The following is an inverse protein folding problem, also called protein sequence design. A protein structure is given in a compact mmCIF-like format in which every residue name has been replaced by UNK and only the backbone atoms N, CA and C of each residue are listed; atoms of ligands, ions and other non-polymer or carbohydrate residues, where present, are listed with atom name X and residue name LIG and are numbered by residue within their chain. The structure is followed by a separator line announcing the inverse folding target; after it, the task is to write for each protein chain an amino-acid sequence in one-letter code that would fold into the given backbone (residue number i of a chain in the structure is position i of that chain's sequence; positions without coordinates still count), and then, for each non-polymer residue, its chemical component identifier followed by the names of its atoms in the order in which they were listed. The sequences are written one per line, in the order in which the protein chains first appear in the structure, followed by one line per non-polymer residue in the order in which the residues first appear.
data_IF_775592393060
#
_entry.id   IF_775592393060
#
_cell.length_a   1.000
_cell.length_b   1.000
_cell.length_c   1.000
_cell.angle_alpha   90.00
_cell.angle_beta   90.00
_cell.angle_gamma   90.00
#
_symmetry.space_group_name_H-M   'P 1'
#
loop_
_entity.id
_entity.type
_entity.pdbx_description
1 polymer ?
#
# COMPACT_ATOMS: atom_id res chain seq x y z
N UNK A 1 3.60 -7.88 -7.71
CA UNK A 1 4.42 -7.14 -5.93
C UNK A 1 5.37 -8.49 -5.66
N UNK A 2 5.65 -9.61 -5.83
CA UNK A 2 6.69 -10.40 -4.94
C UNK A 2 6.10 -10.78 -3.65
N UNK A 3 5.05 -10.38 -3.43
CA UNK A 3 4.14 -10.60 -2.01
C UNK A 3 4.26 -9.20 -1.07
N UNK A 4 5.06 -8.13 -1.54
CA UNK A 4 4.91 -6.68 -1.24
C UNK A 4 3.57 -6.77 -0.71
N UNK A 5 3.43 -6.38 0.59
CA UNK A 5 1.82 -5.76 1.35
C UNK A 5 2.06 -4.38 0.60
N UNK A 6 2.55 -3.36 0.86
CA UNK A 6 2.59 -2.22 0.99
C UNK A 6 2.28 -1.66 -0.53
N UNK A 7 2.61 -2.47 -1.97
CA UNK A 7 2.25 -2.29 -2.94
C UNK A 7 0.60 -2.81 -3.12
N UNK A 8 0.16 -3.73 -2.29
CA UNK A 8 -1.30 -4.34 -2.47
C UNK A 8 -2.34 -3.00 -1.61
N UNK A 9 -1.64 -2.47 -0.35
CA UNK A 9 -2.23 -2.16 1.08
C UNK A 9 -2.28 -0.53 0.69
N UNK A 10 -1.06 0.00 0.58
CA UNK A 10 -0.35 1.21 0.59
C UNK A 10 0.08 2.16 -0.62
N UNK A 11 0.50 1.51 -1.89
CA UNK A 11 0.70 2.57 -3.33
C UNK A 11 -0.41 3.35 -3.89
N UNK A 12 -1.31 3.20 -3.03
CA UNK A 12 -3.33 3.47 -3.30
C UNK A 12 -2.76 5.45 -2.69
N UNK A 13 -2.03 5.26 -1.93
CA UNK A 13 -1.95 7.07 -1.16
C UNK A 13 -1.90 8.13 -2.20
N UNK A 14 -0.77 8.27 -3.26
CA UNK A 14 -0.64 9.81 -3.97
C UNK A 14 -1.85 9.11 -5.75
N UNK A 15 -1.66 8.21 -5.37
CA UNK A 15 -2.67 8.10 -6.90
C UNK A 15 -4.02 7.66 -6.29
N UNK A 16 -4.13 7.33 -5.16
CA UNK A 16 -5.91 7.56 -4.73
C UNK A 16 -6.29 9.28 -4.35
N UNK A 17 -5.38 9.77 -4.02
CA UNK A 17 -5.22 11.53 -3.91
C UNK A 17 -5.64 11.84 -4.90
N UNK A 18 -4.90 11.51 -5.76
CA UNK A 18 -5.02 11.55 -7.85
C UNK A 18 -6.85 11.51 -7.92
N UNK A 19 -7.00 10.35 -7.94
CA UNK A 19 -8.45 10.21 -8.41
C UNK A 19 -9.51 10.72 -7.42
N UNK A 20 -9.28 10.90 -6.11
CA UNK A 20 -9.96 11.84 -5.45
C UNK A 20 -10.35 12.85 -5.87
N UNK A 21 -8.93 13.74 -5.98
CA UNK A 21 -9.10 15.15 -6.58
C UNK A 21 -9.87 15.38 -7.73
N UNK A 22 -9.95 14.19 -8.76
CA UNK A 22 -10.25 14.14 -9.96
C UNK A 22 -12.09 14.12 -9.84
N UNK A 23 -12.27 12.89 -9.08
CA UNK A 23 -14.01 12.99 -8.46
C UNK A 23 -14.51 14.05 -7.98
N UNK A 24 -13.52 14.66 -7.01
CA UNK A 24 -14.39 15.75 -6.35
C UNK A 24 -14.32 16.82 -7.77
N UNK A 25 -13.41 16.79 -8.11
CA UNK A 25 -13.80 18.04 -9.37
C UNK A 25 -14.70 18.14 -10.50
N UNK A 26 -14.90 16.49 -10.66
CA UNK A 26 -16.13 16.35 -11.92
C UNK A 26 -17.04 15.93 -10.96
N UNK A 27 -17.38 16.35 -9.89
CA UNK A 27 -18.36 16.29 -8.99
C UNK A 27 -19.98 17.25 -9.74
N UNK A 28 -21.08 16.04 -10.01
CA UNK A 28 -22.02 16.98 -10.57
C UNK A 28 -21.65 17.34 -11.52
N UNK A 29 -21.56 18.89 -12.03
CA UNK A 29 -21.47 19.69 -12.86
C UNK A 29 -19.92 19.98 -13.42
N UNK A 30 -19.44 20.07 -11.88
CA UNK A 30 -17.63 20.30 -11.67
C UNK A 30 -17.68 21.53 -10.47
N UNK A 31 -16.66 21.49 -9.80
CA UNK A 31 -16.71 22.93 -8.93
C UNK A 31 -16.29 24.01 -9.26
N UNK A 32 -16.14 24.77 -8.91
CA UNK A 32 -15.82 26.48 -8.54
C UNK A 32 -14.59 26.68 -7.78
N UNK A 33 -14.68 25.61 -6.51
CA UNK A 33 -13.27 26.19 -6.08
C UNK A 33 -13.05 24.75 -5.09
N UNK A 34 -11.93 24.15 -4.89
CA UNK A 34 -11.50 23.31 -3.73
C UNK A 34 -10.35 23.67 -2.61
N UNK A 35 -10.85 23.66 -1.63
CA UNK A 35 -9.98 23.91 -0.21
C UNK A 35 -9.34 22.66 0.57
N UNK A 36 -8.26 23.33 0.52
CA UNK A 36 -7.10 22.37 0.97
C UNK A 36 -6.31 22.65 1.89
N UNK A 37 -6.56 22.02 3.22
CA UNK A 37 -5.31 22.06 4.35
C UNK A 37 -4.27 21.89 4.52
N UNK A 38 -3.63 20.87 3.50
CA UNK A 38 -1.90 20.32 3.08
C UNK A 38 -1.01 21.50 3.17
N UNK A 39 -0.17 21.62 4.05
CA UNK A 39 0.69 22.74 3.59
C UNK A 39 1.48 22.97 2.16
N UNK A 40 1.91 24.21 2.46
CA UNK A 40 2.30 24.23 0.68
C UNK A 40 3.77 23.77 0.67
N UNK A 41 4.61 23.01 1.83
CA UNK A 41 5.36 21.33 1.77
C UNK A 41 5.08 20.51 0.94
N UNK A 42 3.80 20.00 1.52
CA UNK A 42 3.18 18.90 1.01
C UNK A 42 2.78 19.01 -0.38
N UNK A 43 1.73 19.89 -1.03
CA UNK A 43 1.63 20.28 -2.27
C UNK A 43 2.79 20.29 -2.75
N UNK A 44 4.04 21.09 -2.74
CA UNK A 44 5.59 20.85 -3.46
C UNK A 44 5.91 19.52 -3.67
N UNK A 45 5.65 18.26 -3.07
CA UNK A 45 6.10 17.19 -2.48
C UNK A 45 5.55 16.43 -3.16
N UNK A 46 3.85 16.64 -3.72
CA UNK A 46 3.42 15.85 -4.60
C UNK A 46 3.33 16.66 -5.94
N UNK A 47 3.31 17.70 -6.10
CA UNK A 47 3.59 18.11 -7.25
C UNK A 47 4.98 17.57 -8.01
N UNK A 48 5.91 17.45 -6.79
CA UNK A 48 7.46 16.92 -7.27
C UNK A 48 7.72 15.52 -7.36
N UNK A 49 6.66 14.73 -6.95
CA UNK A 49 6.57 13.37 -7.16
C UNK A 49 6.37 13.31 -8.50
N UNK A 50 4.96 14.03 -8.61
CA UNK A 50 4.29 13.66 -10.01
C UNK A 50 4.87 14.36 -11.32
N UNK A 51 5.88 15.51 -11.04
CA UNK A 51 6.73 15.68 -12.18
C UNK A 51 8.03 14.89 -12.08
N UNK A 52 8.59 13.77 -11.38
CA UNK A 52 9.80 12.84 -11.51
C UNK A 52 8.96 11.87 -12.05
N UNK A 53 8.01 11.66 -12.08
CA UNK A 53 7.44 10.33 -12.98
C UNK A 53 6.59 10.70 -14.30
N UNK A 54 6.30 12.00 -14.37
CA UNK A 54 6.02 12.58 -15.54
C UNK A 54 7.33 12.18 -16.51
N UNK A 55 8.34 12.79 -16.27
CA UNK A 55 9.60 12.94 -16.90
C UNK A 55 10.19 11.97 -17.04
N UNK A 56 9.97 10.67 -16.71
CA UNK A 56 10.36 9.83 -16.77
C UNK A 56 9.93 8.65 -17.36
N UNK A 57 8.49 8.64 -17.78
CA UNK A 57 7.20 8.03 -18.55
C UNK A 57 7.24 8.42 -20.19
N UNK A 58 8.40 8.87 -20.41
CA UNK A 58 8.21 10.18 -21.90
C UNK A 58 6.95 11.12 -21.96
N UNK A 59 6.28 11.17 -21.31
CA UNK A 59 5.47 12.03 -21.25
C UNK A 59 5.89 13.36 -21.05
N UNK A 60 6.83 14.47 -21.88
CA UNK A 60 7.37 15.55 -21.62
C UNK A 60 5.94 16.24 -21.94
N UNK A 61 5.48 17.11 -21.44
CA UNK A 61 4.78 18.10 -21.95
C UNK A 61 5.50 19.42 -21.53
N UNK A 62 5.97 20.38 -22.28
CA UNK A 62 7.34 21.44 -21.99
C UNK A 62 6.87 22.02 -21.48
N UNK A 63 7.67 22.78 -20.60
CA UNK A 63 7.31 23.82 -19.41
C UNK A 63 6.37 24.35 -18.62
N UNK A 64 5.84 23.35 -17.49
CA UNK A 64 4.74 23.31 -16.70
C UNK A 64 4.92 24.37 -15.69
N UNK A 65 5.34 25.63 -16.48
CA UNK A 65 4.68 27.16 -15.94
C UNK A 65 3.55 27.50 -17.01
N UNK A 66 1.85 27.03 -16.76
CA UNK A 66 0.93 27.27 -17.12
C UNK A 66 -0.11 26.45 -17.47
N UNK A 67 0.19 25.36 -16.86
CA UNK A 67 -1.34 24.06 -17.12
C UNK A 67 -2.19 24.47 -16.10
N UNK A 68 -3.51 24.25 -16.44
CA UNK A 68 -4.88 24.32 -15.52
C UNK A 68 -4.07 22.95 -14.87
N UNK A 69 -4.97 22.69 -13.91
CA UNK A 69 -5.20 21.67 -12.93
C UNK A 69 -5.87 20.88 -13.91
N UNK A 70 -6.57 20.63 -15.07
CA UNK A 70 -7.00 19.56 -15.58
C UNK A 70 -5.82 18.98 -16.41
N UNK A 71 -4.63 19.91 -17.01
CA UNK A 71 -3.61 18.83 -17.56
C UNK A 71 -2.85 17.82 -16.59
N UNK A 72 -2.69 18.12 -15.03
CA UNK A 72 -2.29 17.63 -14.04
C UNK A 72 -3.35 16.26 -13.56
N UNK A 73 -4.42 16.45 -14.04
CA UNK A 73 -5.33 15.15 -13.95
C UNK A 73 -5.73 14.42 -14.61
N UNK A 74 -5.44 15.01 -15.89
CA UNK A 74 -5.15 13.76 -17.43
C UNK A 74 -3.43 13.30 -16.97
N UNK A 75 -2.94 13.39 -16.61
CA UNK A 75 -1.32 13.12 -16.44
C UNK A 75 -1.58 11.79 -15.24
N UNK A 76 -1.70 12.23 -14.22
CA UNK A 76 -2.14 11.28 -13.00
C UNK A 76 -3.39 10.27 -13.83
N UNK A 77 -4.28 10.41 -14.31
CA UNK A 77 -5.13 9.37 -15.59
C UNK A 77 -4.36 8.33 -15.54
N UNK A 78 -3.11 9.00 -16.73
CA UNK A 78 -2.68 8.22 -17.57
C UNK A 78 -1.31 7.47 -16.92
N UNK A 79 -0.78 7.99 -15.71
CA UNK A 79 -0.39 6.59 -14.71
C UNK A 79 -0.88 6.02 -13.91
N UNK A 80 -2.04 6.35 -13.58
CA UNK A 80 -2.73 5.43 -13.05
C UNK A 80 -3.49 3.93 -13.74
N UNK A 81 -3.52 4.73 -14.99
CA UNK A 81 -3.88 3.37 -16.33
C UNK A 81 -2.95 2.85 -16.51
N UNK A 82 -1.86 3.07 -16.25
CA UNK A 82 -0.14 2.05 -17.07
C UNK A 82 -0.24 1.26 -15.62
N UNK A 83 -0.01 1.83 -14.60
CA UNK A 83 0.16 1.17 -13.13
C UNK A 83 -1.19 -0.02 -12.90
N UNK A 84 -2.29 0.42 -13.16
CA UNK A 84 -3.72 -0.61 -13.00
C UNK A 84 -2.84 -2.02 -14.17
N UNK A 85 -2.64 -1.51 -15.10
CA UNK A 85 -2.24 -2.06 -16.51
C UNK A 85 -0.98 -3.02 -15.88
N UNK A 86 -0.01 -3.00 -15.57
CA UNK A 86 1.13 -3.69 -15.23
C UNK A 86 0.53 -4.41 -13.73
N UNK A 87 -0.05 -3.84 -12.71
CA UNK A 87 -0.50 -4.74 -12.02
C UNK A 87 -1.51 -5.81 -11.98
N UNK A 88 -2.61 -5.73 -13.26
CA UNK A 88 -3.64 -6.92 -13.26
C UNK A 88 -3.61 -7.51 -14.82
N UNK A 89 -2.94 -6.85 -15.89
CA UNK A 89 -2.96 -7.15 -16.91
C UNK A 89 -4.17 -6.79 -17.95
N UNK A 90 -4.01 -6.77 -19.38
CA UNK A 90 -5.18 -6.25 -20.24
C UNK A 90 -5.91 -6.62 -19.92
N UNK A 91 -6.35 -8.05 -19.29
CA UNK A 91 -8.37 -8.10 -19.08
C UNK A 91 -8.91 -7.45 -18.14
N UNK A 92 -8.11 -6.57 -17.30
CA UNK A 92 -9.30 -5.99 -16.12
C UNK A 92 -9.57 -4.71 -16.36
N UNK A 93 -10.04 -4.61 -17.98
CA UNK A 93 -11.33 -3.36 -18.24
C UNK A 93 -12.76 -3.21 -17.69
N UNK A 94 -12.95 -4.36 -16.98
CA UNK A 94 -14.07 -4.43 -15.93
C UNK A 94 -13.56 -3.47 -15.21
N UNK A 95 -12.63 -3.39 -14.23
CA UNK A 95 -12.49 -2.25 -13.01
C UNK A 95 -11.79 -0.78 -13.55
N UNK A 96 -11.54 -0.88 -14.75
CA UNK A 96 -11.54 0.91 -15.52
C UNK A 96 -12.63 1.29 -15.61
N UNK A 97 -13.91 1.30 -15.37
CA UNK A 97 -14.91 1.44 -15.81
C UNK A 97 -15.74 2.57 -14.61
N UNK A 98 -14.91 2.80 -13.39
CA UNK A 98 -15.34 3.57 -12.21
C UNK A 98 -14.25 4.70 -12.22
N UNK A 99 -13.52 5.22 -13.42
CA UNK A 99 -13.15 6.08 -13.40
C UNK A 99 -13.18 7.08 -14.35
N UNK A 100 -13.80 8.48 -13.31
CA UNK A 100 -14.18 9.90 -13.99
C UNK A 100 -13.14 10.35 -14.98
N UNK A 101 -13.13 9.60 -15.99
CA UNK A 101 -12.44 10.33 -17.56
C UNK A 101 -13.22 11.78 -17.78
N UNK A 102 -11.88 12.59 -17.02
CA UNK A 102 -12.12 14.32 -16.55
C UNK A 102 -12.91 15.05 -17.98
N UNK A 103 -14.27 15.13 -17.40
CA UNK A 103 -14.77 16.59 -18.54
C UNK A 103 -16.14 16.72 -17.73
N UNK A 104 -15.55 17.45 -16.56
CA UNK A 104 -16.22 18.97 -16.22
C UNK A 104 -17.14 19.42 -17.19
N UNK A 105 -18.15 19.63 -17.17
CA UNK A 105 -18.65 20.50 -18.73
C UNK A 105 -18.59 22.28 -18.86
N UNK A 106 -17.73 22.64 -17.09
CA UNK A 106 -17.42 23.87 -17.23
C UNK A 106 -15.80 24.37 -18.13
N UNK A 107 -16.46 25.47 -18.83
CA UNK A 107 -14.88 25.79 -18.97
C UNK A 107 -14.32 26.78 -18.46
N UNK A 108 -14.92 26.88 -16.62
CA UNK A 108 -13.23 27.29 -15.84
C UNK A 108 -12.81 26.72 -14.90
N UNK A 109 -11.54 26.75 -14.98
CA UNK A 109 -10.55 25.46 -14.09
C UNK A 109 -11.15 26.50 -12.62
N UNK A 110 -11.25 25.44 -11.58
CA UNK A 110 -11.78 25.82 -10.44
C UNK A 110 -10.45 26.50 -9.44
N UNK A 111 -11.09 27.16 -8.53
CA UNK A 111 -10.20 28.38 -8.09
C UNK A 111 -9.57 27.33 -6.74
N UNK A 112 -8.55 27.40 -6.20
CA UNK A 112 -7.41 26.41 -5.48
C UNK A 112 -7.58 27.46 -4.44
N UNK A 113 -8.21 27.12 -3.14
CA UNK A 113 -8.11 27.84 -1.69
C UNK A 113 -7.26 26.96 -1.05
N UNK A 114 -6.00 27.71 -0.04
CA UNK A 114 -5.60 27.03 0.48
C UNK A 114 -5.75 27.71 1.92
N UNK A 115 -6.17 26.57 3.26
CA UNK A 115 -6.40 26.93 4.46
C UNK A 115 -5.46 26.55 5.26
N UNK A 116 -4.58 26.53 4.91
CA UNK A 116 -3.40 25.56 5.62
C UNK A 116 -2.56 26.86 6.77
N UNK A 117 -2.93 28.36 6.20
CA UNK A 117 -2.15 28.83 7.66
C UNK A 117 -3.30 29.37 8.94
N UNK A 118 -4.44 28.91 7.64
CA UNK A 118 -6.09 29.25 8.86
C UNK A 118 -6.19 27.80 10.22
N UNK A 119 -5.41 26.72 9.27
CA UNK A 119 -5.61 25.50 10.31
C UNK A 119 -4.23 25.22 11.49
N UNK A 120 -3.49 26.32 11.17
CA UNK A 120 -2.05 25.95 11.52
C UNK A 120 -2.41 26.02 13.35
N UNK A 121 -3.32 24.76 13.45
CA UNK A 121 -3.55 24.32 15.42
C UNK A 121 -2.39 23.13 15.52
N UNK A 122 -1.56 23.30 16.05
CA UNK A 122 -0.68 21.96 16.87
C UNK A 122 -1.99 21.64 17.46
N UNK A 123 -2.17 20.35 17.18
CA UNK A 123 -3.49 19.26 17.92
C UNK A 123 -2.89 19.42 19.61
N UNK A 124 -1.59 19.63 20.03
CA UNK A 124 -1.48 19.49 21.55
C UNK A 124 -1.80 20.88 21.98
N UNK A 125 -2.15 21.96 21.60
CA UNK A 125 -2.63 23.39 22.07
C UNK A 125 -4.24 23.22 22.09
N UNK A 126 -4.61 22.29 21.52
CA UNK A 126 -5.98 22.36 21.94
C UNK A 126 -6.59 20.81 22.11
N UNK A 127 -6.09 20.22 23.00
CA UNK A 127 -6.76 18.88 23.02
C UNK A 127 -8.18 18.71 23.52
N UNK A 128 -7.87 19.18 24.84
CA UNK A 128 -9.38 19.31 25.58
C UNK A 128 -10.81 19.66 24.14
N UNK A 129 -10.60 20.43 23.69
CA UNK A 129 -11.48 21.00 22.41
C UNK A 129 -11.53 19.63 21.15
N UNK A 130 -10.32 18.66 21.23
CA UNK A 130 -10.60 18.03 19.92
C UNK A 130 -11.10 16.88 21.20
N UNK A 131 -10.53 16.35 21.95
CA UNK A 131 -11.46 15.19 22.61
C UNK A 131 -12.57 15.06 23.99
N UNK A 132 -12.59 16.26 24.19
CA UNK A 132 -13.51 17.15 25.23
C UNK A 132 -15.00 17.72 24.78
N UNK A 133 -14.77 18.21 23.49
CA UNK A 133 -15.51 19.19 22.81
C UNK A 133 -16.03 18.65 21.50
N UNK A 134 -15.21 17.86 20.89
CA UNK A 134 -15.73 17.27 19.52
C UNK A 134 -15.66 16.08 19.27
N UNK A 135 -15.38 15.51 20.91
CA UNK A 135 -15.32 14.10 20.63
C UNK A 135 -14.08 13.19 19.74
N UNK A 136 -13.19 13.47 19.78
CA UNK A 136 -12.48 13.17 19.37
C UNK A 136 -11.53 12.06 19.73
N UNK A 137 -12.30 10.42 19.01
CA UNK A 137 -12.13 9.52 19.78
C UNK A 137 -10.50 9.17 18.63
N UNK A 138 -9.17 8.55 18.98
CA UNK A 138 -8.31 7.42 18.66
C UNK A 138 -8.97 6.39 18.29
N UNK A 139 -9.07 6.03 16.97
CA UNK A 139 -10.00 4.62 17.21
C UNK A 139 -8.17 3.38 17.18
N UNK A 140 -9.09 2.43 17.49
CA UNK A 140 -7.96 1.76 18.36
C UNK A 140 -7.23 0.98 16.51
N UNK A 141 -8.80 0.99 15.61
CA UNK A 141 -7.54 0.46 14.34
C UNK A 141 -7.01 1.08 13.24
N UNK A 142 -7.48 2.39 13.65
CA UNK A 142 -6.72 3.70 12.57
C UNK A 142 -5.92 4.76 13.69
N UNK A 143 -4.05 4.50 12.92
CA UNK A 143 -4.19 5.54 13.52
C UNK A 143 -4.51 6.76 12.51
N UNK A 144 -5.46 7.10 12.38
CA UNK A 144 -5.87 7.75 11.91
C UNK A 144 -5.65 9.69 12.18
N UNK A 145 -4.32 9.41 11.28
CA UNK A 145 -4.13 10.60 10.58
C UNK A 145 -3.91 11.09 9.04
N UNK A 146 -4.60 11.45 8.21
CA UNK A 146 -4.29 11.49 7.28
C UNK A 146 -2.84 11.32 6.69
N UNK A 147 -1.94 11.39 7.49
CA UNK A 147 -0.18 12.02 7.95
C UNK A 147 0.09 10.58 7.99
N UNK A 148 -0.49 9.49 8.39
CA UNK A 148 0.57 8.08 8.18
C UNK A 148 0.14 7.22 7.04
N UNK A 149 1.60 7.32 6.58
CA UNK A 149 1.99 6.01 5.64
C UNK A 149 1.52 5.21 4.63
N UNK A 150 0.27 4.64 5.27
CA UNK A 150 -0.67 3.66 4.56
C UNK A 150 -1.78 3.96 5.32
N UNK A 151 -3.14 3.59 4.76
CA UNK A 151 -4.27 3.61 4.99
C UNK A 151 -4.83 2.94 5.83
N UNK A 152 -4.05 1.62 6.46
CA UNK A 152 -3.98 0.64 7.46
C UNK A 152 -2.55 0.47 8.00
N UNK A 153 -2.17 0.73 9.35
CA UNK A 153 -0.73 0.81 10.10
C UNK A 153 -1.08 -0.66 10.46
N UNK A 154 -1.99 -0.98 11.45
CA UNK A 154 -1.98 -2.27 11.93
C UNK A 154 -2.23 -3.27 11.12
N UNK A 155 -2.61 -3.25 10.12
CA UNK A 155 -2.35 -4.15 8.82
C UNK A 155 -0.81 -4.30 8.14
N UNK A 156 -0.18 -3.31 8.39
CA UNK A 156 1.18 -3.11 7.74
C UNK A 156 2.38 -3.41 9.09
N UNK A 157 1.33 -3.63 10.51
CA UNK A 157 2.74 -4.08 11.43
C UNK A 157 2.36 -5.35 11.53
N UNK A 158 0.76 -5.80 11.36
CA UNK A 158 0.49 -7.41 10.88
C UNK A 158 1.50 -8.11 9.80
N UNK A 159 1.77 -7.53 8.74
CA UNK A 159 2.02 -8.33 7.72
C UNK A 159 3.94 -8.09 8.02
N UNK A 160 4.30 -7.13 8.74
CA UNK A 160 5.60 -7.10 8.87
C UNK A 160 5.91 -8.35 10.30
N UNK A 161 5.07 -8.49 11.31
CA UNK A 161 5.24 -9.58 11.72
C UNK A 161 4.91 -11.07 10.98
N UNK A 162 4.13 -11.03 10.42
CA UNK A 162 4.12 -12.20 9.45
C UNK A 162 5.28 -12.32 8.28
N UNK A 163 6.11 -11.64 8.04
CA UNK A 163 7.16 -11.45 7.17
C UNK A 163 8.52 -12.10 8.12
N UNK A 164 8.34 -11.27 9.10
CA UNK A 164 9.17 -12.12 9.75
C UNK A 164 9.51 -13.18 10.87
N UNK A 165 7.74 -13.49 11.12
CA UNK A 165 7.72 -15.26 11.49
C UNK A 165 7.75 -16.07 10.33
N UNK A 166 7.21 -16.28 9.22
CA UNK A 166 7.68 -17.23 8.05
C UNK A 166 8.64 -16.86 7.22
N UNK A 167 9.21 -16.02 6.76
CA UNK A 167 10.89 -15.84 5.96
C UNK A 167 11.33 -15.50 6.44
N UNK A 168 11.72 -14.85 7.98
CA UNK A 168 13.10 -14.68 8.47
C UNK A 168 12.83 -15.68 9.85
N UNK A 169 12.18 -16.28 9.80
CA UNK A 169 12.65 -17.49 11.45
C UNK A 169 12.85 -17.09 12.69
N UNK A 170 12.08 -15.65 12.66
CA UNK A 170 12.44 -14.50 13.96
C UNK A 170 10.79 -14.88 14.71
N UNK A 171 10.40 -13.99 15.65
CA UNK A 171 9.14 -14.17 16.52
C UNK A 171 8.48 -12.98 15.60
N UNK A 172 7.46 -13.43 15.84
CA UNK A 172 6.04 -11.97 15.21
C UNK A 172 6.49 -10.51 15.59
N UNK A 173 6.78 -11.33 17.01
CA UNK A 173 6.89 -9.34 17.93
C UNK A 173 8.19 -8.49 17.18
N UNK A 174 9.21 -9.09 16.81
CA UNK A 174 10.08 -8.76 16.40
C UNK A 174 10.21 -8.07 15.07
N UNK A 175 9.00 -8.38 14.26
CA UNK A 175 8.55 -7.89 13.33
C UNK A 175 7.78 -6.45 13.09
N UNK A 176 6.93 -6.64 14.37
CA UNK A 176 5.77 -5.37 15.34
C UNK A 176 7.05 -4.69 15.62
N UNK A 177 8.30 -4.62 16.18
CA UNK A 177 8.88 -3.81 16.84
C UNK A 177 9.86 -3.18 15.91
N UNK A 178 10.31 -3.56 14.92
CA UNK A 178 11.02 -3.03 13.32
C UNK A 178 9.86 -2.36 13.09
N UNK A 179 8.38 -2.27 12.74
CA UNK A 179 7.77 -1.15 11.95
C UNK A 179 7.76 -0.17 13.23
N UNK A 180 7.40 -0.53 14.46
CA UNK A 180 7.20 0.35 15.25
C UNK A 180 8.17 1.78 15.48
N UNK A 181 9.64 1.85 15.15
CA UNK A 181 10.94 2.14 15.11
C UNK A 181 10.71 2.66 14.12
N UNK A 182 10.33 2.40 13.11
CA UNK A 182 9.94 3.34 11.73
C UNK A 182 8.96 4.17 11.92
N UNK A 183 7.82 3.66 12.69
CA UNK A 183 6.64 4.31 12.89
C UNK A 183 6.85 5.24 13.66
N UNK A 184 7.60 5.11 14.87
CA UNK A 184 7.74 6.45 15.71
C UNK A 184 8.94 7.45 15.42
N UNK A 185 9.67 7.13 14.47
CA UNK A 185 10.56 8.04 13.59
C UNK A 185 9.57 8.71 12.48
N UNK A 186 8.80 7.82 12.11
CA UNK A 186 8.07 8.84 11.11
C UNK A 186 6.95 9.90 11.51
N UNK A 187 6.39 9.69 12.61
CA UNK A 187 5.51 10.15 13.39
C UNK A 187 6.47 11.91 14.20
N UNK A 188 7.45 11.50 14.74
CA UNK A 188 8.82 12.52 15.19
C UNK A 188 8.90 13.55 14.27
N UNK A 189 9.46 12.80 13.01
CA UNK A 189 9.49 13.76 11.38
C UNK A 189 7.95 14.50 11.43
N UNK A 190 7.04 14.24 11.34
CA UNK A 190 5.82 15.03 10.86
C UNK A 190 5.48 15.62 12.17
N UNK A 191 6.11 15.47 13.37
CA UNK A 191 5.79 16.76 14.23
C UNK A 191 4.27 15.97 15.33
N UNK A 192 4.48 14.99 15.39
CA UNK A 192 2.94 14.46 16.24
C UNK A 192 3.01 14.41 17.37
N UNK A 193 2.17 15.08 18.09
CA UNK A 193 2.06 15.51 19.78
C UNK A 193 2.71 13.70 20.65
N UNK A 194 3.58 14.44 21.42
CA UNK A 194 4.10 13.38 22.01
C UNK A 194 3.54 12.61 22.57
N UNK A 195 2.44 12.46 22.99
CA UNK A 195 1.32 11.92 23.58
C UNK A 195 0.65 11.36 22.87
N UNK A 196 0.43 11.45 21.56
CA UNK A 196 0.06 10.67 20.48
C UNK A 196 0.91 9.46 20.47
N UNK A 197 2.09 9.69 19.97
CA UNK A 197 2.79 8.69 19.90
C UNK A 197 2.68 7.31 20.44
N UNK A 198 2.72 8.05 21.98
CA UNK A 198 2.90 7.69 23.42
C UNK A 198 1.87 6.47 23.37
N UNK A 199 0.86 7.18 22.97
CA UNK A 199 -0.58 6.14 23.30
C UNK A 199 -0.56 5.02 22.22
N UNK A 200 -0.06 6.07 20.82
CA UNK A 200 -0.67 4.75 19.70
C UNK A 200 0.73 3.75 19.51
N UNK A 201 1.85 3.75 20.23
CA UNK A 201 2.94 2.58 21.04
C UNK A 201 2.40 1.71 21.79
N UNK A 202 2.24 2.82 22.81
CA UNK A 202 1.49 1.70 24.15
C UNK A 202 0.09 0.46 23.90
N UNK A 203 -0.22 0.80 22.48
CA UNK A 203 -0.72 -0.70 22.24
C UNK A 203 -0.37 -2.05 21.47
N UNK A 204 0.95 -1.37 21.74
CA UNK A 204 1.85 -2.84 21.30
C UNK A 204 2.81 -2.99 22.94
N UNK A 205 2.28 -2.68 23.82
CA UNK A 205 3.45 -2.52 24.69
C UNK A 205 2.85 -4.09 25.62
N UNK A 206 4.04 -5.07 25.15
CA UNK A 206 4.16 -6.37 25.68
C UNK A 206 3.58 -7.71 25.09
N UNK A 207 3.56 -8.68 25.17
CA UNK A 207 3.55 -9.75 24.20
C UNK A 207 1.57 -10.00 24.35
N UNK A 208 0.98 -9.96 25.23
CA UNK A 208 -0.47 -9.89 25.33
C UNK A 208 -0.92 -8.79 24.36
N UNK A 209 -0.64 -7.63 24.57
CA UNK A 209 -1.13 -6.52 23.16
C UNK A 209 -1.07 -6.88 21.92
N UNK A 210 0.64 -7.41 21.72
CA UNK A 210 0.52 -7.61 19.96
C UNK A 210 0.16 -8.73 19.78
N UNK A 211 -0.46 -10.03 20.44
CA UNK A 211 -1.48 -10.63 20.51
C UNK A 211 -2.65 -10.45 20.22
N UNK A 212 -3.40 -9.40 21.00
CA UNK A 212 -4.75 -8.92 20.70
C UNK A 212 -4.63 -8.14 19.30
N UNK A 213 -3.72 -7.38 19.06
CA UNK A 213 -3.36 -7.04 17.72
C UNK A 213 -3.37 -7.77 16.90
N UNK A 214 -2.84 -8.27 16.87
CA UNK A 214 -2.60 -9.87 15.61
C UNK A 214 -4.10 -10.18 15.17
N UNK A 215 -5.02 -10.52 16.56
CA UNK A 215 -6.45 -10.81 16.09
C UNK A 215 -7.14 -9.67 15.78
N UNK A 216 -6.90 -8.32 16.00
CA UNK A 216 -7.87 -7.33 15.14
C UNK A 216 -7.21 -7.37 13.76
N UNK A 217 -5.93 -7.20 13.77
CA UNK A 217 -5.68 -7.57 12.53
C UNK A 217 -6.33 -8.21 11.53
N UNK A 218 -5.60 -10.16 11.97
CA UNK A 218 -6.68 -10.86 11.39
C UNK A 218 -8.54 -10.29 11.05
N UNK A 219 -9.42 -9.92 11.91
CA UNK A 219 -10.84 -9.53 12.08
C UNK A 219 -10.78 -8.76 11.05
N UNK A 220 -9.86 -7.54 10.68
CA UNK A 220 -9.64 -6.34 9.71
C UNK A 220 -9.82 -7.32 8.35
N UNK A 221 -8.67 -7.80 8.10
CA UNK A 221 -8.61 -8.34 7.01
C UNK A 221 -9.60 -9.23 6.46
N UNK A 222 -9.80 -10.25 7.07
CA UNK A 222 -11.24 -10.62 6.93
C UNK A 222 -12.16 -9.92 6.43
N UNK A 223 -12.81 -8.74 7.51
CA UNK A 223 -14.27 -8.37 7.45
C UNK A 223 -13.84 -7.24 6.16
N UNK A 224 -12.88 -6.40 6.10
CA UNK A 224 -12.46 -5.43 5.51
C UNK A 224 -11.91 -6.09 3.91
N UNK A 225 -11.39 -7.11 3.94
CA UNK A 225 -10.62 -7.39 2.28
C UNK A 225 -10.97 -9.09 2.15
N UNK A 226 -11.70 -9.54 3.05
CA UNK A 226 -12.32 -11.41 2.60
C UNK A 226 -11.04 -11.86 2.89
N UNK A 227 -10.04 -11.47 3.33
CA UNK A 227 -8.59 -12.30 3.39
C UNK A 227 -8.63 -13.04 4.59
N UNK A 228 -8.27 -14.37 4.87
CA UNK A 228 -7.75 -14.84 5.73
C UNK A 228 -5.99 -14.58 6.09
N UNK A 229 -5.55 -15.04 7.52
CA UNK A 229 -4.42 -14.84 7.63
C UNK A 229 -3.43 -15.46 6.73
N UNK A 230 -4.04 -16.90 6.68
CA UNK A 230 -3.60 -17.51 5.48
C UNK A 230 -3.13 -17.40 4.24
N UNK A 231 -3.88 -16.74 4.12
CA UNK A 231 -4.11 -16.09 2.37
C UNK A 231 -3.23 -14.87 2.42
N UNK A 232 -2.94 -14.45 3.80
CA UNK A 232 -1.84 -13.46 3.31
C UNK A 232 -0.38 -13.67 3.80
N UNK A 233 -0.19 -14.54 4.67
CA UNK A 233 1.10 -15.18 4.46
C UNK A 233 1.14 -16.27 2.92
N UNK A 234 0.20 -16.86 2.65
CA UNK A 234 1.08 -17.06 0.88
C UNK A 234 1.08 -15.92 0.18
N UNK A 235 0.48 -14.74 0.49
CA UNK A 235 0.70 -13.58 -0.44
C UNK A 235 2.61 -13.24 0.03
N UNK A 236 2.42 -12.61 0.98
CA UNK A 236 4.08 -12.60 1.65
C UNK A 236 5.34 -13.93 1.24
N UNK A 237 5.24 -15.04 1.26
CA UNK A 237 5.59 -16.04 0.32
C UNK A 237 6.32 -15.47 -1.12
N UNK A 238 5.02 -14.88 -2.04
CA UNK A 238 4.97 -15.13 -3.25
C UNK A 238 4.96 -16.16 -4.27
N UNK A 239 4.27 -17.25 -3.63
CA UNK A 239 5.20 -18.71 -3.87
C UNK A 239 4.54 -18.99 -5.47
N UNK A 240 3.70 -18.30 -6.08
CA UNK A 240 3.66 -18.72 -7.50
C UNK A 240 4.05 -17.96 -8.63
N UNK A 241 5.34 -17.26 -8.09
CA UNK A 241 5.43 -16.50 -9.32
C UNK A 241 6.73 -16.97 -9.74
N UNK A 242 7.64 -16.54 -10.82
CA UNK A 242 8.82 -17.06 -11.13
C UNK A 242 8.80 -18.51 -11.56
N UNK A 243 7.30 -19.26 -12.04
CA UNK A 243 6.98 -20.15 -12.59
C UNK A 243 7.39 -21.32 -11.04
N UNK A 244 7.01 -20.53 -9.78
CA UNK A 244 6.60 -21.17 -8.76
C UNK A 244 8.06 -21.77 -8.27
N UNK A 245 8.75 -20.73 -8.39
CA UNK A 245 10.02 -21.23 -7.84
C UNK A 245 10.18 -20.93 -6.17
N UNK A 246 8.98 -20.38 -5.48
CA UNK A 246 9.14 -19.98 -4.08
C UNK A 246 7.75 -21.22 -3.50
N UNK A 247 7.42 -21.76 -4.41
CA UNK A 247 6.36 -22.84 -4.34
C UNK A 247 6.68 -24.07 -3.07
N UNK A 248 8.00 -24.91 -3.16
CA UNK A 248 7.90 -25.56 -2.28
C UNK A 248 8.91 -25.11 -0.90
N UNK A 249 9.14 -24.02 -1.08
CA UNK A 249 9.74 -23.60 0.17
C UNK A 249 8.37 -23.13 1.19
N UNK A 250 7.33 -22.40 0.27
CA UNK A 250 6.02 -22.13 1.15
C UNK A 250 5.58 -23.32 1.48
N UNK A 251 5.31 -24.79 0.87
CA UNK A 251 4.52 -25.46 1.39
C UNK A 251 5.79 -26.41 2.44
N UNK A 252 7.14 -26.55 2.49
CA UNK A 252 8.01 -27.12 3.57
C UNK A 252 7.71 -26.14 5.13
N UNK A 253 7.13 -24.90 4.79
CA UNK A 253 7.31 -24.10 6.13
C UNK A 253 5.81 -24.04 6.61
N UNK A 254 4.82 -24.02 5.40
CA UNK A 254 3.38 -24.09 6.03
C UNK A 254 2.40 -24.77 5.81
N UNK A 255 2.53 -25.65 5.09
CA UNK A 255 2.15 -26.81 4.38
C UNK A 255 2.48 -28.14 3.81
N UNK A 256 3.59 -28.83 4.73
CA UNK A 256 4.36 -30.02 4.59
C UNK A 256 3.59 -31.30 4.17
N UNK A 257 2.45 -31.58 4.24
CA UNK A 257 1.60 -32.77 3.96
C UNK A 257 1.10 -32.45 2.50
N UNK A 258 1.13 -31.47 1.66
CA UNK A 258 0.82 -30.83 0.47
C UNK A 258 2.55 -30.76 -0.71
N UNK A 259 3.41 -31.68 -0.13
CA UNK A 259 4.69 -31.31 -0.87
C UNK A 259 4.33 -32.25 -1.69
N UNK A 260 3.44 -33.53 -1.68
CA UNK A 260 3.18 -34.96 -2.26
C UNK A 260 2.70 -34.68 -3.64
N UNK A 261 2.12 -33.57 -3.26
CA UNK A 261 1.10 -32.68 -4.92
C UNK A 261 2.23 -31.70 -5.78
N UNK A 262 3.25 -31.76 -5.15
CA UNK A 262 4.16 -30.29 -6.00
C UNK A 262 4.43 -30.34 -6.93
N UNK A 263 3.90 -31.51 -8.16
CA UNK A 263 4.16 -32.01 -9.53
C UNK A 263 2.67 -31.86 -10.03
N UNK A 264 1.49 -31.79 -9.33
CA UNK A 264 0.25 -31.33 -9.48
C UNK A 264 0.00 -30.13 -9.43
N UNK A 265 0.37 -29.59 -8.42
CA UNK A 265 0.75 -27.67 -7.87
C UNK A 265 1.41 -27.03 -9.23
N UNK A 266 2.38 -27.60 -9.63
CA UNK A 266 2.68 -27.24 -10.99
C UNK A 266 2.02 -26.97 -12.66
N UNK A 267 1.43 -28.10 -12.64
CA UNK A 267 0.79 -28.63 -13.53
C UNK A 267 -0.59 -27.81 -13.82
N UNK A 268 -1.64 -27.31 -12.71
CA UNK A 268 -2.60 -26.55 -12.18
C UNK A 268 -2.19 -25.23 -12.80
N UNK A 269 -1.05 -24.89 -12.27
CA UNK A 269 -0.19 -23.71 -12.27
C UNK A 269 -0.30 -23.20 -13.61
N UNK A 270 0.39 -24.40 -14.58
CA UNK A 270 0.63 -24.03 -16.11
C UNK A 270 -0.21 -24.32 -17.14
N UNK A 271 -1.45 -24.36 -16.13
CA UNK A 271 -2.69 -24.49 -16.94
C UNK A 271 -3.05 -25.84 -18.10
N UNK A 272 -2.41 -26.93 -17.28
CA UNK A 272 -2.63 -28.19 -17.66
C UNK A 272 -3.40 -28.78 -16.08
N UNK A 273 -4.24 -30.02 -16.83
CA UNK A 273 -5.07 -30.71 -16.16
C UNK A 273 -4.18 -31.31 -15.25
N UNK A 274 -4.87 -31.29 -13.66
CA UNK A 274 -4.51 -32.07 -12.64
C UNK A 274 -6.03 -31.93 -11.75
N UNK A 275 -5.61 -32.82 -10.50
CA UNK A 275 -6.90 -33.37 -9.43
C UNK A 275 -7.87 -32.20 -9.32
N UNK A 276 -8.96 -32.06 -9.02
CA UNK A 276 -10.01 -30.86 -8.93
C UNK A 276 -9.11 -30.31 -7.39
N UNK A 277 -9.43 -31.38 -6.23
CA UNK A 277 -8.73 -31.38 -5.26
C UNK A 277 -7.64 -30.13 -5.06
N UNK A 278 -6.70 -30.65 -5.90
CA UNK A 278 -5.35 -29.82 -6.20
C UNK A 278 -5.24 -28.19 -6.46
N UNK A 279 -6.50 -28.13 -7.72
CA UNK A 279 -7.25 -26.55 -8.20
C UNK A 279 -8.23 -26.08 -6.78
N UNK A 280 -9.28 -26.71 -6.23
CA UNK A 280 -9.87 -26.23 -5.05
C UNK A 280 -8.83 -25.78 -3.84
N UNK A 281 -7.39 -26.44 -3.75
CA UNK A 281 -6.92 -26.54 -2.21
C UNK A 281 -6.13 -25.16 -3.26
N UNK A 282 -5.49 -24.98 -4.31
CA UNK A 282 -4.94 -23.42 -4.73
C UNK A 282 -5.44 -22.32 -4.59
N UNK A 283 -6.98 -22.59 -5.02
CA UNK A 283 -7.76 -21.43 -4.83
C UNK A 283 -8.07 -20.91 -3.63
N UNK A 284 -8.32 -21.51 -2.55
CA UNK A 284 -8.56 -21.53 -0.70
C UNK A 284 -7.43 -21.11 -0.02
N UNK A 285 -5.87 -21.40 -0.79
CA UNK A 285 -4.66 -20.93 -0.37
C UNK A 285 -4.19 -19.73 -0.22
N UNK A 286 -4.79 -19.10 -1.35
CA UNK A 286 -4.53 -17.93 -1.78
C UNK A 286 -5.30 -17.00 -1.84
N UNK A 287 -6.48 -17.30 -2.09
CA UNK A 287 -7.93 -16.58 -1.62
C UNK A 287 -7.88 -15.55 -3.85
N UNK A 288 -7.42 -16.38 -4.40
CA UNK A 288 -7.33 -16.35 -6.24
C UNK A 288 -7.63 -17.13 -7.19
N UNK A 289 -8.62 -16.71 -7.85
CA UNK A 289 -9.17 -17.47 -9.00
C UNK A 289 -7.82 -18.12 -9.37
N UNK A 290 -8.27 -19.62 -10.22
CA UNK A 290 -7.37 -20.53 -11.10
C UNK A 290 -6.85 -20.00 -12.14
N UNK A 291 -7.45 -19.09 -12.94
CA UNK A 291 -7.27 -18.11 -13.92
C UNK A 291 -6.05 -17.22 -13.33
N UNK A 292 -6.46 -16.31 -12.79
CA UNK A 292 -5.38 -15.08 -11.66
C UNK A 292 -3.95 -16.03 -11.26
N UNK A 293 -4.08 -17.02 -10.32
CA UNK A 293 -2.49 -18.01 -10.30
C UNK A 293 -1.62 -18.44 -11.28
N UNK A 294 -2.62 -18.97 -12.34
CA UNK A 294 -2.28 -19.44 -13.87
C UNK A 294 -1.09 -18.25 -14.85
N UNK A 295 -1.95 -16.61 -14.67
CA UNK A 295 -1.33 -15.63 -15.27
C UNK A 295 -0.16 -14.94 -13.97
N UNK A 296 -0.48 -15.11 -13.10
CA UNK A 296 0.86 -14.96 -11.72
C UNK A 296 1.93 -15.96 -12.08
N UNK A 297 1.69 -17.27 -12.33
CA UNK A 297 2.71 -18.15 -12.73
C UNK A 297 3.57 -18.04 -14.07
N UNK A 298 3.44 -17.13 -14.71
CA UNK A 298 3.93 -16.78 -15.94
C UNK A 298 4.73 -15.60 -15.70
N UNK A 299 4.53 -14.70 -14.74
CA UNK A 299 4.86 -13.45 -14.20
C UNK A 299 6.45 -13.27 -13.75
N UNK A 300 7.16 -12.69 -13.30
CA UNK A 300 8.15 -12.31 -12.88
C UNK A 300 7.72 -11.77 -11.66
N UNK A 301 8.82 -12.00 -9.94
CA UNK A 301 8.87 -10.79 -9.54
C UNK A 301 9.03 -9.19 -9.89
N UNK A 302 8.44 -8.70 -9.07
CA UNK A 302 8.80 -7.33 -9.54
C UNK A 302 9.93 -6.94 -8.52
N UNK A 303 11.03 -6.43 -10.15
CA UNK A 303 11.86 -6.09 -9.28
C UNK A 303 12.06 -4.25 -9.13
N UNK A 304 11.99 -4.16 -8.07
CA UNK A 304 11.69 -2.79 -7.26
C UNK A 304 13.25 -1.99 -7.22
N UNK A 305 14.17 -2.65 -8.33
CA UNK A 305 15.32 -1.50 -8.66
C UNK A 305 15.15 -1.67 -9.93
N UNK A 306 14.33 -2.08 -10.89
CA UNK A 306 13.98 -1.92 -12.56
C UNK A 306 13.59 -0.44 -12.34
N UNK A 307 14.66 0.18 -13.27
CA UNK A 307 14.06 1.60 -13.53
C UNK A 307 12.72 1.53 -14.88
N UNK A 308 12.45 0.69 -15.29
CA UNK A 308 11.63 0.54 -16.31
C UNK A 308 10.52 0.63 -15.77
N UNK A 309 10.56 -0.81 -14.72
CA UNK A 309 8.96 -0.92 -14.37
C UNK A 309 8.23 0.07 -13.85
N UNK A 310 7.03 0.88 -13.84
CA UNK A 310 6.60 1.83 -13.44
C UNK A 310 5.71 1.66 -11.65
N UNK A 311 5.78 0.67 -11.40
CA UNK A 311 5.99 -0.03 -10.02
C UNK A 311 6.59 0.08 -8.98
N UNK A 312 8.11 -0.38 -9.83
CA UNK A 312 9.46 0.37 -8.95
C UNK A 312 9.11 2.08 -9.09
N UNK A 313 9.37 2.46 -10.12
CA UNK A 313 9.14 3.93 -10.54
C UNK A 313 8.36 4.91 -9.29
N UNK A 314 7.28 4.70 -8.98
CA UNK A 314 5.99 4.56 -8.22
C UNK A 314 6.61 4.90 -6.10
N UNK A 315 7.16 3.57 -6.49
CA UNK A 315 7.88 3.67 -5.25
C UNK A 315 9.72 3.98 -4.98
N UNK A 316 9.72 4.14 -5.83
CA UNK A 316 11.41 5.48 -5.99
C UNK A 316 10.97 6.50 -5.53
N UNK A 317 10.19 7.03 -6.50
CA UNK A 317 9.47 8.64 -6.54
C UNK A 317 9.17 9.15 -5.19
N UNK A 318 8.56 8.28 -3.90
CA UNK A 318 7.98 8.38 -3.11
C UNK A 318 8.86 9.41 -2.09
N UNK A 319 7.93 10.54 -1.67
CA UNK A 319 8.72 11.39 -0.41
C UNK A 319 8.88 11.41 0.63
N UNK A 320 8.25 10.06 1.24
CA UNK A 320 8.09 9.76 2.37
C UNK A 320 8.78 8.33 2.67
N UNK A 321 9.53 7.82 1.68
CA UNK A 321 10.34 6.93 1.79
C UNK A 321 11.48 6.63 2.99
N UNK A 322 11.26 5.68 4.13
CA UNK A 322 12.12 5.47 5.12
C UNK A 322 13.00 4.13 4.56
N UNK A 323 14.65 3.94 5.24
CA UNK A 323 15.28 2.57 5.04
C UNK A 323 14.97 2.12 6.50
N UNK A 324 14.47 0.97 6.17
CA UNK A 324 14.65 -0.21 7.73
C UNK A 324 15.77 -0.84 7.70
N UNK A 325 16.83 -1.16 8.71
CA UNK A 325 17.92 -2.26 8.94
C UNK A 325 17.08 -3.52 9.47
N UNK A 326 17.02 -4.45 8.05
CA UNK A 326 16.14 -5.64 8.44
C UNK A 326 17.63 -6.62 8.82
N UNK A 327 17.28 -7.61 9.25
CA UNK A 327 18.88 -8.64 9.00
C UNK A 327 18.35 -9.87 8.64
N UNK A 328 19.30 -9.77 7.38
CA UNK A 328 19.07 -11.26 6.84
C UNK A 328 19.04 -12.41 7.65
N UNK A 329 18.21 -13.39 7.45
CA UNK A 329 18.06 -14.49 9.03
C UNK A 329 19.27 -16.01 8.22
N UNK A 330 19.64 -15.57 7.07
CA UNK A 330 20.52 -16.90 6.64
C UNK A 330 22.22 -16.30 6.50
N UNK A 331 22.39 -14.83 6.55
CA UNK A 331 23.56 -14.40 6.25
C UNK A 331 23.95 -13.51 7.44
N UNK A 332 23.17 -13.29 8.11
CA UNK A 332 23.18 -12.39 10.12
C UNK A 332 23.61 -11.02 9.17
N UNK A 333 23.35 -10.51 7.93
CA UNK A 333 23.79 -8.94 7.23
C UNK A 333 22.74 -8.26 7.34
N UNK A 334 22.97 -6.92 7.58
CA UNK A 334 22.55 -5.65 7.52
C UNK A 334 21.49 -5.78 6.54
N UNK A 335 20.32 -6.18 6.14
CA UNK A 335 19.67 -5.48 4.97
C UNK A 335 19.13 -4.45 4.67
N UNK A 336 19.20 -3.68 3.64
CA UNK A 336 18.55 -2.37 3.73
C UNK A 336 17.32 -2.08 3.04
N UNK A 337 15.56 -2.73 3.51
CA UNK A 337 14.59 -2.38 3.25
C UNK A 337 14.21 -1.15 3.21
N UNK A 338 13.82 -0.38 1.82
CA UNK A 338 13.37 0.73 1.69
C UNK A 338 11.73 0.24 1.50
N UNK A 339 11.24 1.11 2.97
CA UNK A 339 9.84 1.33 3.19
C UNK A 339 8.98 2.21 2.96
N UNK A 340 8.10 2.55 2.24
CA UNK A 340 7.52 3.32 1.32
C UNK A 340 6.07 3.64 1.78
N UNK A 341 5.35 4.96 1.79
CA UNK A 341 4.23 5.80 2.16
C UNK A 341 4.33 6.81 2.79
N UNK A 342 2.82 7.49 2.87
CA UNK A 342 2.89 9.11 2.85
C UNK A 342 1.67 9.38 3.89
#
# INVERSE_FOLDING_TARGET
SAGDARTTFCNTCYLGLAEFLGRALSWGNGVDAVASGDSRREQKQYITWLMRLAQRTGQHPGQWSGQALSGVLKMIDSIGQAYYSELYGDDAQGLRSGRAAGCSGKTSAPAFITIADLVSCKADEHWNLLTEFLDFRFDDLAFCFSESDCANPLLMAHMRGLTAQYLHGRSYADGIAEYLELASSLMRRKQMPARLIDKALSAYAGQARIDLRRELASSFAQEGFGLSETQLVCMVFSPFVDRGRGLETFLRSCHPGMLVALPDLHKALSGSSAPDQVMQWLVDISGLSLKGLQNLYGKQRVDFGDPNSLIARIRAADPDKGRVMSVDPVTGEAMVEVLSGR
#
